data_IF_908802341901
#
_entry.id   IF_908802341901
#
_cell.length_a   1.000
_cell.length_b   1.000
_cell.length_c   1.000
_cell.angle_alpha   90.00
_cell.angle_beta   90.00
_cell.angle_gamma   90.00
#
_symmetry.space_group_name_H-M   'P 1'
#
loop_
_entity.id
_entity.type
_entity.pdbx_description
1 polymer ?
2 non-polymer ?
3 non-polymer ?
4 non-polymer ?
5 water ?
#
# COMPACT_ATOMS: atom_id res chain seq x y z
N UNK A 36 -29.08 2.41 6.07
CA UNK A 36 -29.20 3.25 4.82
C UNK A 36 -28.78 2.44 3.58
N UNK A 37 -29.31 2.82 2.40
CA UNK A 37 -28.95 2.20 1.09
C UNK A 37 -28.68 3.31 0.08
N UNK A 38 -27.71 4.16 0.41
CA UNK A 38 -27.41 5.40 -0.36
C UNK A 38 -26.33 5.15 -1.43
N UNK A 39 -25.60 4.03 -1.36
CA UNK A 39 -24.43 3.77 -2.24
C UNK A 39 -23.30 4.77 -1.99
N UNK A 40 -23.07 5.18 -0.75
CA UNK A 40 -21.98 6.11 -0.35
C UNK A 40 -21.12 5.53 0.77
N UNK A 41 -21.52 4.42 1.39
CA UNK A 41 -20.85 3.88 2.61
C UNK A 41 -19.48 3.29 2.26
N UNK A 42 -18.62 3.24 3.27
CA UNK A 42 -17.30 2.62 3.14
C UNK A 42 -17.41 1.15 2.81
N UNK A 43 -16.47 0.66 2.01
CA UNK A 43 -16.31 -0.78 1.76
C UNK A 43 -15.13 -1.32 2.57
N UNK A 44 -15.39 -2.30 3.43
CA UNK A 44 -14.37 -2.84 4.35
C UNK A 44 -13.69 -4.08 3.78
N UNK A 45 -13.85 -4.30 2.47
CA UNK A 45 -13.06 -5.30 1.70
C UNK A 45 -12.25 -4.60 0.62
N UNK A 46 -12.07 -3.29 0.80
CA UNK A 46 -11.25 -2.44 -0.09
C UNK A 46 -10.11 -1.81 0.71
N UNK A 47 -8.89 -2.14 0.34
CA UNK A 47 -7.65 -1.81 1.06
C UNK A 47 -6.84 -0.84 0.23
N UNK A 48 -6.48 0.30 0.83
CA UNK A 48 -5.72 1.30 0.07
C UNK A 48 -4.34 1.45 0.70
N UNK A 49 -3.29 1.17 -0.05
CA UNK A 49 -1.91 1.21 0.50
C UNK A 49 -1.48 2.66 0.80
N UNK A 50 -1.15 2.86 2.07
CA UNK A 50 -0.90 4.20 2.64
C UNK A 50 0.52 4.27 3.21
N UNK A 51 1.17 5.40 2.93
CA UNK A 51 2.58 5.67 3.31
C UNK A 51 2.62 6.85 4.28
N UNK A 52 3.24 6.61 5.42
CA UNK A 52 3.31 7.57 6.54
C UNK A 52 4.73 8.13 6.70
N UNK A 53 5.52 8.15 5.63
CA UNK A 53 6.97 8.44 5.70
C UNK A 53 7.30 9.89 5.28
N UNK A 54 6.30 10.73 5.09
CA UNK A 54 6.51 12.11 4.63
C UNK A 54 6.70 13.03 5.84
N UNK A 55 7.50 14.10 5.70
CA UNK A 55 7.68 15.10 6.77
C UNK A 55 7.38 16.51 6.32
N UNK A 56 7.11 17.41 7.26
CA UNK A 56 7.00 18.85 6.99
C UNK A 56 7.77 19.63 8.06
N UNK A 57 8.21 20.83 7.70
CA UNK A 57 8.87 21.76 8.65
C UNK A 57 7.92 21.97 9.83
N UNK A 58 6.61 22.10 9.55
CA UNK A 58 5.59 22.43 10.56
C UNK A 58 5.62 21.41 11.72
N UNK A 59 5.65 20.11 11.40
CA UNK A 59 5.59 19.02 12.42
C UNK A 59 6.98 18.40 12.65
N UNK A 60 7.71 18.05 11.60
CA UNK A 60 8.94 17.23 11.69
C UNK A 60 10.18 18.12 11.69
N UNK A 61 10.00 19.39 11.32
CA UNK A 61 11.11 20.33 11.14
C UNK A 61 12.00 19.94 9.98
N UNK A 62 11.52 19.06 9.10
CA UNK A 62 12.26 18.57 7.91
C UNK A 62 11.32 17.92 6.89
N UNK A 63 11.76 17.86 5.63
CA UNK A 63 10.95 17.41 4.46
C UNK A 63 11.33 15.98 4.03
N UNK A 64 11.20 15.05 4.99
CA UNK A 64 11.46 13.61 4.77
C UNK A 64 10.63 13.07 3.60
N UNK A 65 11.30 12.30 2.74
CA UNK A 65 10.76 11.63 1.54
C UNK A 65 10.45 12.61 0.42
N UNK A 66 9.99 13.84 0.70
CA UNK A 66 9.94 14.84 -0.39
C UNK A 66 11.36 15.05 -0.92
N UNK A 67 12.33 15.02 0.00
CA UNK A 67 13.76 14.82 -0.31
C UNK A 67 14.03 13.32 -0.39
N UNK A 68 14.76 12.89 -1.40
CA UNK A 68 15.03 11.45 -1.56
C UNK A 68 16.26 11.24 -2.42
N UNK A 69 17.02 10.18 -2.14
CA UNK A 69 18.15 9.77 -3.00
C UNK A 69 17.61 9.33 -4.37
N UNK A 70 18.38 9.63 -5.40
CA UNK A 70 18.13 9.11 -6.77
C UNK A 70 18.86 7.76 -6.83
N UNK A 71 18.13 6.71 -7.22
CA UNK A 71 18.71 5.35 -7.29
C UNK A 71 19.70 5.26 -8.45
N UNK A 72 20.88 4.63 -8.25
CA UNK A 72 21.76 4.33 -9.38
C UNK A 72 21.09 3.29 -10.29
N UNK A 73 21.48 3.29 -11.56
CA UNK A 73 21.03 2.31 -12.58
C UNK A 73 21.67 0.96 -12.24
N UNK A 74 20.88 -0.08 -11.91
CA UNK A 74 21.47 -1.39 -11.61
C UNK A 74 22.24 -2.00 -12.78
N UNK A 75 22.04 -1.49 -14.01
CA UNK A 75 22.76 -1.98 -15.23
C UNK A 75 23.73 -0.90 -15.76
N UNK A 76 24.04 0.13 -14.97
CA UNK A 76 24.71 1.36 -15.45
C UNK A 76 26.18 1.48 -15.08
N UNK A 77 26.80 0.42 -14.57
CA UNK A 77 28.24 0.37 -14.30
C UNK A 77 28.64 1.16 -13.06
N UNK A 78 29.95 1.21 -12.78
CA UNK A 78 30.53 1.76 -11.53
C UNK A 78 30.74 3.26 -11.65
N UNK A 79 30.87 3.93 -10.50
CA UNK A 79 31.20 5.37 -10.40
C UNK A 79 30.00 6.27 -10.69
N UNK A 80 28.78 5.76 -10.57
CA UNK A 80 27.58 6.63 -10.64
C UNK A 80 27.51 7.46 -9.35
N UNK A 81 27.26 8.74 -9.51
CA UNK A 81 26.97 9.69 -8.40
C UNK A 81 25.62 10.29 -8.76
N UNK A 82 24.53 9.50 -8.65
CA UNK A 82 23.21 9.90 -9.19
C UNK A 82 22.61 11.12 -8.48
N UNK A 83 23.06 11.36 -7.25
CA UNK A 83 22.66 12.55 -6.47
C UNK A 83 21.35 12.34 -5.74
N UNK A 84 20.74 13.47 -5.39
CA UNK A 84 19.54 13.49 -4.52
C UNK A 84 18.57 14.55 -5.03
N UNK A 85 17.31 14.31 -4.76
CA UNK A 85 16.26 15.35 -4.93
C UNK A 85 16.13 16.05 -3.59
N UNK A 86 16.26 17.39 -3.57
CA UNK A 86 16.40 18.07 -2.28
C UNK A 86 15.12 18.31 -1.46
N UNK A 87 13.94 18.05 -2.05
CA UNK A 87 12.68 18.24 -1.32
C UNK A 87 12.40 19.69 -1.01
N UNK A 88 12.83 20.58 -1.89
CA UNK A 88 12.45 22.01 -1.83
C UNK A 88 11.02 22.14 -2.38
N UNK A 89 10.40 23.30 -2.26
CA UNK A 89 9.06 23.50 -2.85
C UNK A 89 9.14 23.21 -4.36
N UNK A 90 10.25 23.57 -4.99
CA UNK A 90 10.38 23.49 -6.47
C UNK A 90 10.70 22.06 -6.92
N UNK A 91 11.41 21.29 -6.10
CA UNK A 91 12.00 19.99 -6.51
C UNK A 91 11.75 18.91 -5.46
N UNK A 92 10.69 18.14 -5.66
CA UNK A 92 10.30 17.02 -4.75
C UNK A 92 10.46 15.68 -5.48
N UNK A 93 10.49 14.62 -4.69
CA UNK A 93 10.78 13.26 -5.19
C UNK A 93 9.50 12.59 -5.73
N UNK A 94 8.90 13.21 -6.73
CA UNK A 94 7.68 12.74 -7.39
C UNK A 94 7.65 13.34 -8.78
N UNK A 95 7.06 12.63 -9.74
CA UNK A 95 6.76 13.21 -11.06
C UNK A 95 5.46 14.03 -10.99
N UNK A 96 4.68 13.89 -9.91
CA UNK A 96 3.43 14.64 -9.66
C UNK A 96 3.64 15.58 -8.46
N UNK A 97 2.62 16.38 -8.15
CA UNK A 97 2.74 17.36 -7.04
C UNK A 97 1.48 17.33 -6.19
N UNK A 98 1.61 17.08 -4.86
CA UNK A 98 0.43 16.98 -4.01
C UNK A 98 -0.38 18.29 -3.91
N UNK A 99 -1.69 18.18 -3.95
CA UNK A 99 -2.59 19.30 -3.63
C UNK A 99 -2.28 19.84 -2.24
N UNK A 100 -1.95 18.97 -1.30
CA UNK A 100 -1.71 19.38 0.10
C UNK A 100 -0.28 19.90 0.31
N UNK A 101 0.56 19.95 -0.73
CA UNK A 101 1.95 20.41 -0.61
C UNK A 101 2.82 19.39 0.08
N UNK A 102 4.00 19.83 0.53
CA UNK A 102 5.00 18.97 1.19
C UNK A 102 4.55 18.76 2.63
N UNK A 103 3.65 17.82 2.83
CA UNK A 103 2.98 17.62 4.11
C UNK A 103 3.76 16.67 5.02
N UNK A 104 3.52 16.80 6.32
CA UNK A 104 3.99 15.83 7.33
C UNK A 104 2.92 14.76 7.54
N UNK A 105 3.35 13.51 7.52
CA UNK A 105 2.50 12.36 7.90
C UNK A 105 2.12 12.38 9.39
N UNK A 106 2.76 13.25 10.19
CA UNK A 106 2.47 13.39 11.65
C UNK A 106 1.61 14.61 11.93
N UNK A 107 1.18 15.34 10.89
CA UNK A 107 0.35 16.56 11.06
C UNK A 107 -1.10 16.14 11.25
N UNK A 108 -1.71 16.27 12.45
CA UNK A 108 -3.09 15.83 12.64
C UNK A 108 -4.06 16.48 11.67
N UNK A 109 -3.80 17.70 11.19
CA UNK A 109 -4.71 18.40 10.25
C UNK A 109 -4.61 17.73 8.87
N UNK A 110 -3.42 17.28 8.47
CA UNK A 110 -3.27 16.50 7.21
C UNK A 110 -4.00 15.18 7.36
N UNK A 111 -3.85 14.52 8.50
CA UNK A 111 -4.48 13.19 8.67
C UNK A 111 -6.00 13.34 8.56
N UNK A 112 -6.58 14.37 9.18
CA UNK A 112 -8.03 14.64 9.05
C UNK A 112 -8.41 14.67 7.56
N UNK A 113 -7.69 15.45 6.77
CA UNK A 113 -7.95 15.63 5.33
C UNK A 113 -7.81 14.28 4.63
N UNK A 114 -6.79 13.51 4.92
CA UNK A 114 -6.63 12.18 4.30
C UNK A 114 -7.83 11.31 4.62
N UNK A 115 -8.33 11.30 5.86
CA UNK A 115 -9.47 10.42 6.21
C UNK A 115 -10.71 10.90 5.46
N UNK A 116 -10.89 12.20 5.25
CA UNK A 116 -12.04 12.67 4.44
C UNK A 116 -11.86 12.23 2.98
N UNK A 117 -10.63 12.16 2.47
CA UNK A 117 -10.36 11.62 1.11
C UNK A 117 -10.70 10.12 1.05
N UNK A 118 -10.38 9.33 2.08
CA UNK A 118 -10.76 7.89 2.14
C UNK A 118 -12.29 7.80 2.12
N UNK A 119 -13.00 8.66 2.84
CA UNK A 119 -14.48 8.65 2.82
C UNK A 119 -14.98 8.97 1.41
N UNK A 120 -14.38 9.93 0.71
CA UNK A 120 -14.82 10.27 -0.67
C UNK A 120 -14.57 9.07 -1.59
N UNK A 121 -13.48 8.34 -1.39
CA UNK A 121 -13.11 7.19 -2.23
C UNK A 121 -13.88 5.93 -1.84
N UNK A 122 -14.53 5.91 -0.67
CA UNK A 122 -15.29 4.75 -0.15
C UNK A 122 -14.35 3.60 0.21
N UNK A 123 -13.06 3.90 0.43
CA UNK A 123 -12.06 2.88 0.80
C UNK A 123 -12.07 2.71 2.32
N UNK A 124 -12.60 1.61 2.85
CA UNK A 124 -12.80 1.42 4.27
C UNK A 124 -11.55 1.02 5.03
N UNK A 125 -10.52 0.53 4.33
CA UNK A 125 -9.29 0.06 5.03
C UNK A 125 -8.04 0.77 4.51
N UNK A 126 -7.30 1.33 5.46
CA UNK A 126 -5.99 1.99 5.24
C UNK A 126 -4.95 0.93 5.57
N UNK A 127 -4.17 0.53 4.56
CA UNK A 127 -3.15 -0.52 4.70
C UNK A 127 -1.80 0.17 4.89
N UNK A 128 -1.41 0.32 6.16
CA UNK A 128 -0.30 1.21 6.59
C UNK A 128 1.05 0.54 6.42
N UNK A 129 1.92 1.15 5.60
CA UNK A 129 3.33 0.73 5.51
C UNK A 129 3.92 0.64 6.91
N UNK A 130 4.72 -0.39 7.18
CA UNK A 130 5.25 -0.59 8.53
C UNK A 130 6.68 -1.10 8.41
N UNK A 131 7.61 -0.27 8.92
CA UNK A 131 9.07 -0.46 8.72
C UNK A 131 9.80 -0.80 10.00
N UNK A 132 9.08 -1.00 11.10
CA UNK A 132 9.71 -1.43 12.38
C UNK A 132 10.84 -0.46 12.76
N UNK A 133 10.52 0.83 12.78
CA UNK A 133 11.54 1.87 13.09
C UNK A 133 11.92 1.81 14.57
N UNK A 134 11.05 1.35 15.46
CA UNK A 134 11.32 1.22 16.91
C UNK A 134 11.78 2.59 17.44
N UNK A 135 11.01 3.62 17.12
CA UNK A 135 11.31 4.99 17.59
C UNK A 135 10.00 5.64 18.01
N UNK A 136 10.07 6.54 18.96
CA UNK A 136 8.95 7.33 19.50
C UNK A 136 8.12 7.97 18.36
N UNK A 137 8.79 8.47 17.33
CA UNK A 137 8.10 9.23 16.26
C UNK A 137 7.18 8.28 15.47
N UNK A 138 7.60 7.04 15.21
CA UNK A 138 6.74 6.01 14.57
C UNK A 138 5.54 5.72 15.47
N UNK A 139 5.79 5.48 16.76
CA UNK A 139 4.71 5.13 17.70
C UNK A 139 3.68 6.26 17.74
N UNK A 140 4.13 7.50 17.82
CA UNK A 140 3.19 8.64 17.89
C UNK A 140 2.36 8.68 16.60
N UNK A 141 3.01 8.54 15.47
CA UNK A 141 2.37 8.70 14.15
C UNK A 141 1.31 7.59 13.98
N UNK A 142 1.64 6.36 14.34
CA UNK A 142 0.63 5.28 14.20
C UNK A 142 -0.59 5.61 15.05
N UNK A 143 -0.40 6.07 16.27
CA UNK A 143 -1.56 6.41 17.13
C UNK A 143 -2.38 7.55 16.53
N UNK A 144 -1.73 8.57 15.96
CA UNK A 144 -2.46 9.69 15.31
C UNK A 144 -3.28 9.16 14.13
N UNK A 145 -2.71 8.26 13.36
CA UNK A 145 -3.41 7.70 12.18
C UNK A 145 -4.64 6.90 12.64
N UNK A 146 -4.48 6.03 13.63
CA UNK A 146 -5.63 5.27 14.17
C UNK A 146 -6.71 6.23 14.68
N UNK A 147 -6.31 7.24 15.45
CA UNK A 147 -7.29 8.19 16.02
C UNK A 147 -8.05 8.89 14.89
N UNK A 148 -7.35 9.39 13.89
CA UNK A 148 -7.99 10.14 12.79
C UNK A 148 -8.91 9.19 12.02
N UNK A 149 -8.45 7.97 11.75
CA UNK A 149 -9.25 6.98 11.01
C UNK A 149 -10.58 6.76 11.73
N UNK A 150 -10.54 6.55 13.05
CA UNK A 150 -11.75 6.15 13.80
C UNK A 150 -12.82 7.23 13.70
N UNK A 151 -12.44 8.51 13.62
CA UNK A 151 -13.44 9.59 13.58
C UNK A 151 -14.34 9.46 12.34
N UNK A 152 -13.84 8.75 11.31
CA UNK A 152 -14.56 8.58 10.02
C UNK A 152 -14.90 7.11 9.77
N UNK A 153 -14.81 6.24 10.78
CA UNK A 153 -15.15 4.80 10.68
C UNK A 153 -14.21 4.10 9.69
N UNK A 154 -13.02 4.66 9.45
CA UNK A 154 -12.00 3.97 8.63
C UNK A 154 -11.25 2.99 9.52
N UNK A 155 -10.81 1.89 8.93
CA UNK A 155 -10.07 0.84 9.64
C UNK A 155 -8.63 0.85 9.16
N UNK A 156 -7.76 0.36 10.01
CA UNK A 156 -6.30 0.33 9.72
C UNK A 156 -5.83 -1.10 9.87
N UNK A 157 -5.11 -1.58 8.87
CA UNK A 157 -4.31 -2.82 8.96
C UNK A 157 -2.86 -2.48 8.61
N UNK A 158 -1.95 -3.41 8.83
CA UNK A 158 -0.50 -3.15 8.61
C UNK A 158 0.01 -3.92 7.40
N UNK A 159 0.83 -3.23 6.63
CA UNK A 159 1.57 -3.71 5.47
C UNK A 159 3.02 -3.92 5.92
N UNK A 160 3.39 -5.14 6.27
CA UNK A 160 4.68 -5.44 6.89
C UNK A 160 5.76 -5.46 5.82
N UNK A 161 6.64 -4.47 5.90
CA UNK A 161 7.70 -4.26 4.88
C UNK A 161 8.94 -5.09 5.21
N UNK A 162 9.89 -5.17 4.25
CA UNK A 162 11.10 -5.94 4.42
C UNK A 162 12.14 -5.17 5.25
N UNK A 163 11.87 -5.10 6.55
CA UNK A 163 12.77 -4.43 7.51
C UNK A 163 14.00 -5.31 7.75
N UNK A 164 15.11 -4.72 8.27
CA UNK A 164 16.37 -5.45 8.39
C UNK A 164 16.25 -6.71 9.26
N UNK A 165 16.82 -7.81 8.75
CA UNK A 165 16.84 -9.13 9.43
C UNK A 165 15.41 -9.65 9.67
N UNK A 166 14.41 -9.18 8.92
CA UNK A 166 13.05 -9.71 9.06
C UNK A 166 13.11 -11.25 8.92
N UNK A 167 12.48 -11.92 9.86
CA UNK A 167 12.41 -13.41 9.87
C UNK A 167 11.13 -13.79 10.59
N UNK A 168 10.78 -15.08 10.59
CA UNK A 168 9.45 -15.41 11.16
C UNK A 168 9.40 -15.22 12.68
N UNK A 169 10.54 -15.28 13.38
CA UNK A 169 10.51 -15.12 14.85
C UNK A 169 10.25 -13.65 15.19
N UNK A 170 11.02 -12.72 14.61
CA UNK A 170 10.73 -11.30 14.90
C UNK A 170 9.42 -10.87 14.24
N UNK A 171 8.99 -11.50 13.14
CA UNK A 171 7.63 -11.18 12.62
C UNK A 171 6.59 -11.57 13.66
N UNK A 172 6.72 -12.75 14.28
CA UNK A 172 5.73 -13.15 15.31
C UNK A 172 5.74 -12.12 16.44
N UNK A 173 6.94 -11.73 16.87
CA UNK A 173 7.09 -10.79 18.01
C UNK A 173 6.42 -9.46 17.65
N UNK A 174 6.60 -9.02 16.40
CA UNK A 174 6.02 -7.74 15.91
C UNK A 174 4.51 -7.83 15.70
N UNK A 175 4.01 -8.96 15.25
CA UNK A 175 2.55 -9.19 15.16
C UNK A 175 1.96 -9.14 16.57
N UNK A 176 2.57 -9.82 17.52
CA UNK A 176 2.12 -9.78 18.93
C UNK A 176 2.14 -8.32 19.44
N UNK A 177 3.20 -7.60 19.15
CA UNK A 177 3.33 -6.19 19.62
C UNK A 177 2.23 -5.33 19.00
N UNK A 178 2.00 -5.46 17.70
CA UNK A 178 0.99 -4.62 17.02
C UNK A 178 -0.42 -4.97 17.52
N UNK A 179 -0.73 -6.26 17.68
CA UNK A 179 -2.06 -6.64 18.19
C UNK A 179 -2.20 -6.20 19.65
N UNK A 180 -1.16 -6.34 20.45
CA UNK A 180 -1.21 -5.93 21.87
C UNK A 180 -1.43 -4.40 21.96
N UNK A 181 -0.65 -3.65 21.19
CA UNK A 181 -0.64 -2.17 21.31
C UNK A 181 -1.91 -1.58 20.70
N UNK A 182 -2.36 -2.12 19.55
CA UNK A 182 -3.37 -1.46 18.71
C UNK A 182 -4.64 -2.31 18.53
N UNK A 183 -4.63 -3.57 18.97
CA UNK A 183 -5.76 -4.51 18.70
C UNK A 183 -7.06 -4.05 19.31
N UNK A 184 -7.03 -3.30 20.42
CA UNK A 184 -8.27 -2.83 21.10
C UNK A 184 -8.62 -1.42 20.61
N UNK A 185 -7.83 -0.83 19.71
CA UNK A 185 -8.17 0.49 19.15
C UNK A 185 -9.41 0.31 18.28
N UNK A 186 -10.47 1.14 18.41
CA UNK A 186 -11.68 0.94 17.63
C UNK A 186 -11.47 0.94 16.11
N UNK A 187 -10.36 1.51 15.64
CA UNK A 187 -10.08 1.58 14.18
C UNK A 187 -9.26 0.37 13.71
N UNK A 188 -8.81 -0.49 14.60
CA UNK A 188 -8.00 -1.65 14.20
C UNK A 188 -8.88 -2.61 13.37
N UNK A 189 -8.43 -2.96 12.19
CA UNK A 189 -9.20 -3.82 11.26
C UNK A 189 -9.26 -5.27 11.72
N UNK A 190 -10.45 -5.86 11.58
CA UNK A 190 -10.64 -7.33 11.63
C UNK A 190 -11.59 -7.73 10.52
N UNK A 191 -11.31 -8.90 9.96
CA UNK A 191 -12.19 -9.58 8.98
C UNK A 191 -12.65 -10.88 9.65
N UNK A 192 -13.96 -11.02 9.84
CA UNK A 192 -14.56 -12.21 10.53
C UNK A 192 -13.76 -12.52 11.80
N UNK A 193 -13.44 -11.49 12.59
CA UNK A 193 -12.82 -11.69 13.90
C UNK A 193 -11.30 -11.76 13.87
N UNK A 194 -10.65 -11.75 12.70
CA UNK A 194 -9.18 -11.88 12.59
C UNK A 194 -8.56 -10.60 12.07
N UNK A 195 -7.46 -10.14 12.70
CA UNK A 195 -6.62 -9.14 12.05
C UNK A 195 -6.15 -9.61 10.67
N UNK A 196 -5.75 -8.67 9.83
CA UNK A 196 -5.19 -9.00 8.49
C UNK A 196 -3.88 -8.25 8.30
N UNK A 197 -2.85 -8.93 7.85
CA UNK A 197 -1.57 -8.31 7.47
C UNK A 197 -1.23 -8.64 6.02
N UNK A 198 -0.78 -7.64 5.29
CA UNK A 198 -0.11 -7.83 3.99
C UNK A 198 1.38 -7.97 4.25
N UNK A 199 2.04 -8.91 3.61
CA UNK A 199 3.50 -9.15 3.78
C UNK A 199 4.22 -8.85 2.47
N UNK A 200 4.88 -7.70 2.40
CA UNK A 200 5.59 -7.31 1.17
C UNK A 200 6.86 -8.14 1.03
N UNK A 201 7.14 -8.58 -0.20
CA UNK A 201 8.34 -9.39 -0.56
C UNK A 201 8.40 -10.61 0.38
N UNK A 202 7.25 -11.26 0.58
CA UNK A 202 7.17 -12.49 1.40
C UNK A 202 8.05 -13.61 0.84
N UNK A 203 8.40 -13.57 -0.45
CA UNK A 203 9.30 -14.56 -1.10
C UNK A 203 10.73 -14.47 -0.55
N UNK A 204 11.10 -13.37 0.12
CA UNK A 204 12.44 -13.27 0.73
C UNK A 204 12.56 -14.28 1.88
N UNK A 205 11.47 -14.96 2.25
CA UNK A 205 11.51 -15.91 3.38
C UNK A 205 11.02 -17.26 2.84
N UNK A 206 11.79 -18.31 3.11
CA UNK A 206 11.51 -19.67 2.62
C UNK A 206 10.21 -20.19 3.19
N UNK A 207 9.44 -20.97 2.39
CA UNK A 207 8.23 -21.60 2.92
C UNK A 207 8.47 -22.44 4.18
N UNK A 208 9.62 -23.09 4.30
CA UNK A 208 9.89 -23.92 5.50
C UNK A 208 9.89 -23.04 6.75
N UNK A 209 10.34 -21.79 6.62
CA UNK A 209 10.28 -20.82 7.77
C UNK A 209 8.82 -20.36 7.97
N UNK A 210 8.15 -19.94 6.92
CA UNK A 210 6.73 -19.54 7.03
C UNK A 210 5.89 -20.62 7.73
N UNK A 211 6.12 -21.90 7.42
CA UNK A 211 5.35 -23.03 7.97
C UNK A 211 5.39 -23.00 9.50
N UNK A 212 6.52 -22.61 10.06
CA UNK A 212 6.70 -22.59 11.53
C UNK A 212 5.74 -21.58 12.17
N UNK A 213 5.43 -20.50 11.45
CA UNK A 213 4.55 -19.42 11.94
C UNK A 213 3.09 -19.69 11.58
N UNK A 214 2.87 -20.24 10.38
CA UNK A 214 1.53 -20.18 9.74
C UNK A 214 0.82 -21.53 9.61
N UNK A 215 1.51 -22.65 9.75
CA UNK A 215 0.83 -23.96 9.86
C UNK A 215 0.26 -24.09 11.26
N UNK A 216 -0.93 -24.72 11.45
CA UNK A 216 -1.43 -24.97 12.80
C UNK A 216 -0.45 -25.78 13.65
N UNK A 217 0.41 -26.59 13.01
CA UNK A 217 1.41 -27.40 13.72
C UNK A 217 2.75 -26.73 13.85
N UNK A 218 2.90 -25.50 13.35
CA UNK A 218 4.23 -24.88 13.31
C UNK A 218 4.80 -24.64 14.69
N UNK A 219 6.12 -24.71 14.80
CA UNK A 219 6.89 -24.54 16.05
C UNK A 219 6.51 -23.25 16.79
N UNK A 220 6.24 -22.18 16.04
CA UNK A 220 5.87 -20.87 16.66
C UNK A 220 4.54 -20.40 16.07
N UNK A 221 3.59 -21.31 15.94
CA UNK A 221 2.35 -20.96 15.23
C UNK A 221 1.63 -19.79 15.90
N UNK A 222 0.94 -19.03 15.08
CA UNK A 222 -0.10 -18.08 15.54
C UNK A 222 -1.48 -18.69 15.45
N UNK A 223 -1.63 -19.83 14.80
CA UNK A 223 -2.99 -20.42 14.64
C UNK A 223 -3.51 -20.84 16.02
N UNK A 224 -4.81 -20.60 16.24
CA UNK A 224 -5.49 -20.97 17.51
C UNK A 224 -4.93 -20.18 18.70
N UNK A 225 -4.22 -19.09 18.48
CA UNK A 225 -3.73 -18.19 19.56
C UNK A 225 -4.50 -16.88 19.49
N UNK A 226 -4.24 -16.02 20.48
CA UNK A 226 -4.79 -14.65 20.53
C UNK A 226 -4.25 -13.80 19.38
N UNK A 227 -3.17 -14.27 18.73
CA UNK A 227 -2.45 -13.46 17.74
C UNK A 227 -2.61 -14.00 16.34
N UNK A 228 -3.62 -14.87 16.14
CA UNK A 228 -3.94 -15.36 14.79
C UNK A 228 -4.32 -14.18 13.89
N UNK A 229 -4.07 -14.30 12.61
CA UNK A 229 -4.36 -13.26 11.62
C UNK A 229 -4.46 -13.89 10.23
N UNK A 230 -5.15 -13.20 9.35
CA UNK A 230 -5.12 -13.50 7.91
C UNK A 230 -3.81 -12.94 7.39
N UNK A 231 -2.95 -13.79 6.89
CA UNK A 231 -1.63 -13.42 6.38
C UNK A 231 -1.66 -13.48 4.86
N UNK A 232 -1.51 -12.34 4.22
CA UNK A 232 -1.64 -12.17 2.76
C UNK A 232 -0.26 -11.96 2.16
N UNK A 233 0.28 -12.96 1.47
CA UNK A 233 1.61 -12.88 0.88
C UNK A 233 1.61 -12.29 -0.51
N UNK A 234 2.78 -11.86 -0.97
CA UNK A 234 2.91 -11.21 -2.28
C UNK A 234 3.16 -12.26 -3.37
N UNK A 235 2.14 -12.46 -4.19
CA UNK A 235 2.27 -13.32 -5.40
C UNK A 235 3.00 -12.53 -6.46
N UNK A 236 4.20 -12.97 -6.83
CA UNK A 236 5.01 -12.30 -7.88
C UNK A 236 4.93 -13.05 -9.22
N UNK A 237 5.61 -14.19 -9.30
CA UNK A 237 5.97 -14.84 -10.59
C UNK A 237 4.94 -15.91 -10.99
N UNK A 238 5.39 -16.91 -11.76
CA UNK A 238 4.47 -17.84 -12.46
C UNK A 238 3.79 -18.77 -11.47
N UNK A 239 2.62 -19.34 -11.84
CA UNK A 239 1.96 -20.31 -10.97
C UNK A 239 2.84 -21.51 -10.58
N UNK A 240 3.75 -21.93 -11.46
CA UNK A 240 4.60 -23.12 -11.16
C UNK A 240 5.42 -22.88 -9.89
N UNK A 241 5.81 -21.63 -9.66
CA UNK A 241 6.58 -21.21 -8.45
C UNK A 241 5.61 -20.80 -7.34
N UNK A 242 4.62 -19.98 -7.66
CA UNK A 242 3.84 -19.30 -6.60
C UNK A 242 2.83 -20.25 -5.96
N UNK A 243 2.24 -21.18 -6.71
CA UNK A 243 1.21 -22.09 -6.14
C UNK A 243 1.83 -22.89 -4.99
N UNK A 244 2.95 -23.63 -5.20
CA UNK A 244 3.52 -24.41 -4.09
C UNK A 244 4.03 -23.49 -2.97
N UNK A 245 4.54 -22.32 -3.31
CA UNK A 245 5.03 -21.35 -2.30
C UNK A 245 3.88 -21.02 -1.33
N UNK A 246 2.74 -20.60 -1.87
CA UNK A 246 1.62 -20.13 -1.01
C UNK A 246 1.09 -21.32 -0.19
N UNK A 247 0.97 -22.49 -0.82
CA UNK A 247 0.47 -23.66 -0.05
C UNK A 247 1.46 -24.06 1.04
N UNK A 248 2.74 -24.20 0.69
CA UNK A 248 3.77 -24.71 1.62
C UNK A 248 4.06 -23.70 2.73
N UNK A 249 3.82 -22.43 2.48
CA UNK A 249 4.05 -21.35 3.48
C UNK A 249 2.83 -21.15 4.36
N UNK A 250 1.70 -21.74 3.99
CA UNK A 250 0.43 -21.63 4.77
C UNK A 250 -0.08 -20.19 4.85
N UNK A 251 0.14 -19.41 3.82
CA UNK A 251 -0.54 -18.09 3.73
C UNK A 251 -2.04 -18.28 3.60
N UNK A 252 -2.79 -17.36 4.16
CA UNK A 252 -4.26 -17.33 4.04
C UNK A 252 -4.68 -16.78 2.69
N UNK A 253 -3.81 -16.08 2.00
CA UNK A 253 -4.19 -15.40 0.76
C UNK A 253 -2.99 -14.72 0.14
N UNK A 254 -3.24 -13.98 -0.91
CA UNK A 254 -2.17 -13.33 -1.68
C UNK A 254 -2.71 -12.08 -2.36
N UNK A 255 -1.78 -11.14 -2.51
CA UNK A 255 -1.98 -9.87 -3.24
C UNK A 255 -0.85 -9.71 -4.23
N UNK A 256 -0.96 -8.71 -5.10
CA UNK A 256 -0.02 -8.55 -6.24
C UNK A 256 0.79 -7.25 -6.19
N UNK A 257 0.30 -6.25 -5.46
CA UNK A 257 0.89 -4.90 -5.20
C UNK A 257 1.10 -4.05 -6.46
N UNK A 258 1.91 -4.48 -7.43
CA UNK A 258 2.43 -3.55 -8.45
C UNK A 258 1.31 -2.88 -9.23
N UNK A 259 1.37 -1.55 -9.35
CA UNK A 259 0.37 -0.78 -10.10
C UNK A 259 0.62 -0.89 -11.60
N UNK A 260 1.82 -1.27 -12.03
CA UNK A 260 2.20 -1.30 -13.46
C UNK A 260 1.82 -2.65 -14.06
N UNK A 261 0.85 -2.65 -14.97
CA UNK A 261 0.41 -3.91 -15.60
C UNK A 261 1.60 -4.57 -16.28
N UNK A 262 1.72 -5.89 -16.11
CA UNK A 262 2.76 -6.66 -16.81
C UNK A 262 4.10 -6.64 -16.12
N UNK A 263 4.26 -5.91 -15.02
CA UNK A 263 5.55 -5.85 -14.32
C UNK A 263 5.94 -7.25 -13.83
N UNK A 264 4.97 -7.97 -13.27
CA UNK A 264 5.10 -9.37 -12.87
C UNK A 264 3.93 -10.17 -13.46
N UNK A 265 4.03 -11.49 -13.42
CA UNK A 265 2.87 -12.37 -13.73
C UNK A 265 1.66 -11.92 -12.90
N UNK A 266 1.91 -11.69 -11.61
CA UNK A 266 0.82 -11.37 -10.68
C UNK A 266 0.15 -10.04 -11.01
N UNK A 267 0.89 -9.07 -11.51
CA UNK A 267 0.33 -7.75 -11.87
C UNK A 267 -0.05 -7.67 -13.35
N UNK A 268 -0.28 -8.83 -13.97
CA UNK A 268 -0.84 -8.93 -15.34
C UNK A 268 -2.32 -9.28 -15.24
N UNK A 269 -3.26 -8.33 -15.38
CA UNK A 269 -4.66 -8.58 -15.04
C UNK A 269 -5.34 -9.72 -15.83
N UNK A 270 -4.87 -10.05 -17.03
CA UNK A 270 -5.44 -11.19 -17.78
C UNK A 270 -5.23 -12.51 -17.01
N UNK A 271 -4.33 -12.57 -16.03
CA UNK A 271 -4.11 -13.78 -15.21
C UNK A 271 -5.06 -13.85 -14.03
N UNK A 272 -5.83 -12.80 -13.75
CA UNK A 272 -6.57 -12.73 -12.46
C UNK A 272 -7.71 -13.76 -12.42
N UNK A 273 -8.43 -14.00 -13.51
CA UNK A 273 -9.49 -15.05 -13.47
C UNK A 273 -8.92 -16.40 -13.05
N UNK A 274 -7.78 -16.82 -13.62
CA UNK A 274 -7.08 -18.09 -13.32
C UNK A 274 -6.57 -18.10 -11.88
N UNK A 275 -6.05 -16.97 -11.42
CA UNK A 275 -5.50 -16.86 -10.05
C UNK A 275 -6.65 -16.98 -9.03
N UNK A 276 -7.79 -16.36 -9.32
CA UNK A 276 -8.98 -16.47 -8.45
C UNK A 276 -9.50 -17.91 -8.44
N UNK A 277 -9.54 -18.58 -9.59
CA UNK A 277 -10.00 -20.01 -9.66
C UNK A 277 -9.12 -20.86 -8.74
N UNK A 278 -7.80 -20.67 -8.82
CA UNK A 278 -6.88 -21.46 -7.98
C UNK A 278 -7.12 -21.10 -6.50
N UNK A 279 -7.25 -19.80 -6.22
CA UNK A 279 -7.50 -19.36 -4.83
C UNK A 279 -8.74 -20.06 -4.25
N UNK A 280 -9.84 -20.03 -5.00
CA UNK A 280 -11.11 -20.62 -4.52
C UNK A 280 -10.92 -22.13 -4.28
N UNK A 281 -10.24 -22.83 -5.20
CA UNK A 281 -10.03 -24.29 -5.11
C UNK A 281 -9.16 -24.64 -3.90
N UNK A 282 -8.35 -23.70 -3.41
CA UNK A 282 -7.31 -23.98 -2.39
C UNK A 282 -7.60 -23.24 -1.09
N UNK A 283 -8.78 -22.63 -0.95
CA UNK A 283 -9.21 -21.96 0.28
C UNK A 283 -8.39 -20.74 0.62
N UNK A 284 -7.91 -20.03 -0.40
CA UNK A 284 -7.09 -18.83 -0.24
C UNK A 284 -7.87 -17.58 -0.66
N UNK A 285 -7.51 -16.46 -0.03
CA UNK A 285 -8.12 -15.14 -0.34
C UNK A 285 -7.21 -14.40 -1.34
N UNK A 286 -7.72 -14.13 -2.52
CA UNK A 286 -6.99 -13.34 -3.53
C UNK A 286 -7.45 -11.90 -3.46
N UNK A 287 -6.48 -11.01 -3.23
CA UNK A 287 -6.71 -9.55 -3.13
C UNK A 287 -5.89 -8.89 -4.21
N UNK A 288 -6.34 -8.87 -5.47
CA UNK A 288 -5.57 -8.24 -6.52
C UNK A 288 -5.36 -6.75 -6.23
N UNK A 289 -4.24 -6.25 -6.70
CA UNK A 289 -3.91 -4.81 -6.52
C UNK A 289 -4.13 -4.05 -7.83
N UNK A 290 -4.86 -2.95 -7.74
CA UNK A 290 -5.15 -2.08 -8.91
C UNK A 290 -4.56 -0.70 -8.65
N UNK A 291 -4.11 -0.05 -9.71
CA UNK A 291 -3.59 1.29 -9.56
C UNK A 291 -3.89 2.14 -10.77
N UNK A 292 -3.76 3.48 -10.64
CA UNK A 292 -4.17 4.39 -11.70
C UNK A 292 -3.11 4.69 -12.77
N UNK A 293 -1.90 4.23 -12.53
CA UNK A 293 -0.74 4.49 -13.38
C UNK A 293 0.53 4.20 -12.63
N UNK A 294 1.67 4.46 -13.25
CA UNK A 294 2.98 4.27 -12.62
C UNK A 294 3.98 5.19 -13.33
N UNK A 295 4.76 5.93 -12.55
CA UNK A 295 5.97 6.59 -13.09
C UNK A 295 6.85 6.98 -11.92
N UNK A 296 8.11 6.53 -11.98
CA UNK A 296 9.03 6.76 -10.85
C UNK A 296 10.33 7.41 -11.32
N UNK A 297 10.34 8.07 -12.48
CA UNK A 297 11.62 8.42 -13.14
C UNK A 297 12.31 9.62 -12.45
N UNK A 298 11.68 10.38 -11.55
CA UNK A 298 12.43 11.38 -10.75
C UNK A 298 13.44 10.65 -9.85
N UNK A 299 13.02 9.59 -9.17
CA UNK A 299 13.92 8.83 -8.26
C UNK A 299 14.63 7.66 -8.95
N UNK A 300 14.09 7.16 -10.07
CA UNK A 300 14.70 6.03 -10.82
C UNK A 300 14.72 6.40 -12.30
N UNK A 301 15.62 7.31 -12.74
CA UNK A 301 15.57 7.83 -14.11
C UNK A 301 15.72 6.76 -15.21
N UNK A 302 16.34 5.64 -14.85
CA UNK A 302 16.61 4.47 -15.71
C UNK A 302 15.40 3.55 -15.83
N UNK A 303 14.32 3.81 -15.12
CA UNK A 303 13.20 2.84 -15.00
C UNK A 303 12.01 3.19 -15.89
N UNK A 304 12.25 3.89 -16.99
CA UNK A 304 11.16 4.39 -17.85
C UNK A 304 10.31 3.27 -18.45
N UNK A 305 10.83 2.06 -18.62
CA UNK A 305 10.06 0.95 -19.23
C UNK A 305 8.84 0.59 -18.37
N UNK A 306 8.85 0.96 -17.09
CA UNK A 306 7.74 0.61 -16.16
C UNK A 306 6.66 1.69 -16.20
N UNK A 307 6.90 2.82 -16.89
CA UNK A 307 5.86 3.87 -16.96
C UNK A 307 4.56 3.27 -17.53
N UNK A 308 3.46 3.57 -16.87
CA UNK A 308 2.09 3.32 -17.38
C UNK A 308 1.35 4.63 -17.31
N UNK A 309 0.92 5.11 -18.47
CA UNK A 309 0.25 6.42 -18.62
C UNK A 309 -1.18 6.35 -18.09
N UNK A 310 -1.63 7.41 -17.43
CA UNK A 310 -2.96 7.41 -16.79
C UNK A 310 -4.08 7.56 -17.82
N UNK A 311 -3.82 8.21 -18.94
CA UNK A 311 -4.81 8.46 -20.04
C UNK A 311 -6.15 8.92 -19.45
N UNK A 312 -6.15 9.97 -18.66
CA UNK A 312 -7.39 10.63 -18.15
C UNK A 312 -8.27 9.63 -17.42
N UNK A 313 -7.68 8.61 -16.79
CA UNK A 313 -8.42 7.65 -15.96
C UNK A 313 -8.68 6.33 -16.66
N UNK A 314 -8.41 6.24 -17.95
CA UNK A 314 -8.76 5.01 -18.69
C UNK A 314 -7.93 3.82 -18.19
N UNK A 315 -6.68 4.03 -17.84
CA UNK A 315 -5.83 2.94 -17.28
C UNK A 315 -6.44 2.40 -15.99
N UNK A 316 -6.82 3.28 -15.09
CA UNK A 316 -7.41 2.88 -13.79
C UNK A 316 -8.69 2.10 -14.03
N UNK A 317 -9.55 2.64 -14.88
CA UNK A 317 -10.83 1.96 -15.21
C UNK A 317 -10.55 0.55 -15.71
N UNK A 318 -9.61 0.36 -16.61
CA UNK A 318 -9.36 -0.96 -17.21
C UNK A 318 -8.90 -1.92 -16.12
N UNK A 319 -8.01 -1.49 -15.24
CA UNK A 319 -7.43 -2.41 -14.25
C UNK A 319 -8.49 -2.75 -13.18
N UNK A 320 -9.25 -1.77 -12.72
CA UNK A 320 -10.28 -1.99 -11.68
C UNK A 320 -11.35 -2.92 -12.26
N UNK A 321 -11.76 -2.69 -13.51
CA UNK A 321 -12.75 -3.58 -14.19
C UNK A 321 -12.25 -5.05 -14.17
N UNK A 322 -10.97 -5.28 -14.48
CA UNK A 322 -10.40 -6.65 -14.50
C UNK A 322 -10.49 -7.26 -13.11
N UNK A 323 -10.21 -6.53 -12.06
CA UNK A 323 -10.27 -7.08 -10.68
C UNK A 323 -11.72 -7.51 -10.40
N UNK A 324 -12.68 -6.65 -10.70
CA UNK A 324 -14.10 -6.95 -10.39
C UNK A 324 -14.56 -8.18 -11.21
N UNK A 325 -14.18 -8.21 -12.48
CA UNK A 325 -14.59 -9.33 -13.39
C UNK A 325 -13.99 -10.65 -12.91
N UNK A 326 -12.84 -10.63 -12.25
CA UNK A 326 -12.21 -11.87 -11.74
C UNK A 326 -13.06 -12.49 -10.63
N UNK A 327 -13.99 -11.74 -10.04
CA UNK A 327 -14.91 -12.33 -9.04
C UNK A 327 -14.29 -12.48 -7.66
N UNK A 328 -13.38 -11.59 -7.32
CA UNK A 328 -12.65 -11.62 -6.01
C UNK A 328 -13.54 -11.04 -4.89
N UNK A 329 -13.18 -11.39 -3.66
CA UNK A 329 -13.87 -11.00 -2.38
C UNK A 329 -13.34 -9.68 -1.83
N UNK A 330 -12.20 -9.21 -2.33
CA UNK A 330 -11.49 -8.06 -1.76
C UNK A 330 -10.57 -7.52 -2.84
N UNK A 331 -10.32 -6.20 -2.79
CA UNK A 331 -9.44 -5.50 -3.75
C UNK A 331 -8.51 -4.58 -2.98
N UNK A 332 -7.28 -4.48 -3.44
CA UNK A 332 -6.31 -3.55 -2.85
C UNK A 332 -5.97 -2.51 -3.93
N UNK A 333 -5.66 -1.29 -3.45
CA UNK A 333 -5.38 -0.13 -4.33
C UNK A 333 -3.95 0.36 -4.09
N UNK A 334 -3.15 0.29 -5.12
CA UNK A 334 -1.76 0.81 -5.15
C UNK A 334 -1.79 2.10 -5.95
N UNK A 335 -1.88 3.26 -5.28
CA UNK A 335 -1.73 3.48 -3.84
C UNK A 335 -2.55 4.71 -3.43
N UNK A 336 -2.70 4.95 -2.14
CA UNK A 336 -3.18 6.28 -1.72
C UNK A 336 -2.13 7.34 -2.06
N UNK A 337 -0.88 7.08 -1.68
CA UNK A 337 0.12 8.18 -1.64
C UNK A 337 1.56 7.67 -1.73
N UNK A 338 1.85 6.73 -2.62
CA UNK A 338 3.25 6.41 -3.02
C UNK A 338 3.56 7.41 -4.16
N UNK A 339 3.93 8.62 -3.75
CA UNK A 339 4.19 9.74 -4.68
C UNK A 339 5.47 9.47 -5.48
N UNK A 340 6.42 8.73 -4.92
CA UNK A 340 7.68 8.45 -5.63
C UNK A 340 7.40 7.62 -6.88
N UNK A 341 6.38 6.76 -6.81
CA UNK A 341 6.08 5.79 -7.89
C UNK A 341 4.91 6.25 -8.76
N UNK A 342 4.30 7.38 -8.45
CA UNK A 342 3.28 7.95 -9.34
C UNK A 342 2.07 7.05 -9.41
N UNK A 343 1.82 6.27 -8.35
CA UNK A 343 0.65 5.39 -8.29
C UNK A 343 -0.48 5.99 -7.44
N UNK A 344 -0.30 7.22 -6.95
CA UNK A 344 -1.21 7.78 -5.95
C UNK A 344 -2.58 8.13 -6.53
N UNK A 345 -3.63 7.89 -5.72
CA UNK A 345 -4.97 8.46 -6.01
C UNK A 345 -5.19 9.77 -5.23
N UNK A 346 -4.30 10.07 -4.28
CA UNK A 346 -4.39 11.34 -3.53
C UNK A 346 -4.38 12.51 -4.51
N UNK A 347 -5.19 13.56 -4.27
CA UNK A 347 -5.21 14.71 -5.17
C UNK A 347 -3.84 15.32 -5.46
N UNK A 348 -3.62 15.60 -6.74
CA UNK A 348 -2.43 16.24 -7.30
C UNK A 348 -2.87 17.47 -8.07
N UNK A 349 -2.01 18.48 -8.11
CA UNK A 349 -2.31 19.77 -8.81
C UNK A 349 -1.27 20.05 -9.87
N UNK A 350 -1.65 20.82 -10.91
CA UNK A 350 -0.65 21.27 -11.87
C UNK A 350 0.38 22.15 -11.15
N UNK A 351 1.64 21.97 -11.51
CA UNK A 351 2.73 22.82 -10.96
C UNK A 351 3.89 22.78 -11.92
N UNK A 352 4.36 23.97 -12.27
CA UNK A 352 5.63 24.16 -12.98
C UNK A 352 6.51 25.06 -12.12
N UNK A 353 7.67 24.54 -11.74
CA UNK A 353 8.65 25.31 -10.95
C UNK A 353 9.83 25.60 -11.87
N UNK A 354 10.76 26.40 -11.37
CA UNK A 354 12.01 26.66 -12.10
C UNK A 354 12.80 25.36 -12.28
N UNK A 355 12.57 24.33 -11.45
CA UNK A 355 13.39 23.08 -11.45
C UNK A 355 12.71 21.91 -12.20
N UNK A 356 11.40 21.89 -12.31
CA UNK A 356 10.72 20.72 -12.90
C UNK A 356 9.30 21.10 -13.34
N UNK A 357 8.86 20.51 -14.45
CA UNK A 357 7.46 20.60 -14.91
C UNK A 357 6.77 19.30 -14.50
N UNK A 358 5.90 19.35 -13.50
CA UNK A 358 5.28 18.13 -12.95
C UNK A 358 4.19 17.65 -13.90
N UNK A 359 3.96 16.35 -13.87
CA UNK A 359 2.73 15.78 -14.45
C UNK A 359 1.56 16.16 -13.55
N UNK A 360 0.34 16.01 -14.05
CA UNK A 360 -0.88 16.34 -13.27
C UNK A 360 -2.03 15.51 -13.83
N UNK A 361 -3.24 15.71 -13.34
CA UNK A 361 -4.39 14.82 -13.70
C UNK A 361 -5.00 15.27 -15.04
N UNK A 362 -4.36 16.24 -15.70
CA UNK A 362 -4.66 16.57 -17.10
C UNK A 362 -6.06 17.11 -17.26
N UNK A 363 -6.89 16.41 -18.02
CA UNK A 363 -8.28 16.92 -18.25
C UNK A 363 -9.18 16.63 -17.07
N UNK A 364 -8.69 15.90 -16.07
CA UNK A 364 -9.47 15.63 -14.85
C UNK A 364 -9.08 16.57 -13.71
N UNK A 365 -10.03 16.77 -12.78
CA UNK A 365 -9.88 17.58 -11.54
C UNK A 365 -8.98 16.86 -10.53
N UNK A 366 -8.36 17.58 -9.58
CA UNK A 366 -7.48 16.95 -8.59
C UNK A 366 -8.09 15.76 -7.83
N UNK A 367 -9.39 15.78 -7.52
CA UNK A 367 -10.03 14.68 -6.73
C UNK A 367 -10.63 13.61 -7.65
N UNK A 368 -10.34 13.63 -8.93
CA UNK A 368 -10.93 12.67 -9.88
C UNK A 368 -10.66 11.23 -9.44
N UNK A 369 -9.44 10.90 -9.03
CA UNK A 369 -9.12 9.50 -8.72
C UNK A 369 -9.83 9.08 -7.43
N UNK A 370 -10.11 10.00 -6.50
CA UNK A 370 -10.93 9.64 -5.32
C UNK A 370 -12.37 9.35 -5.75
N UNK A 371 -12.98 10.22 -6.52
CA UNK A 371 -14.39 9.98 -6.92
C UNK A 371 -14.48 8.79 -7.89
N UNK A 372 -13.48 8.54 -8.70
CA UNK A 372 -13.52 7.37 -9.61
C UNK A 372 -13.33 6.08 -8.81
N UNK A 373 -12.52 6.12 -7.76
CA UNK A 373 -12.43 4.98 -6.82
C UNK A 373 -13.82 4.69 -6.25
N UNK A 374 -14.57 5.69 -5.82
CA UNK A 374 -15.91 5.49 -5.24
C UNK A 374 -16.82 4.79 -6.27
N UNK A 375 -16.71 5.21 -7.53
CA UNK A 375 -17.49 4.62 -8.64
C UNK A 375 -17.19 3.12 -8.69
N UNK A 376 -15.92 2.75 -8.71
CA UNK A 376 -15.50 1.33 -8.80
C UNK A 376 -15.88 0.56 -7.55
N UNK A 377 -15.77 1.15 -6.37
CA UNK A 377 -16.20 0.48 -5.12
C UNK A 377 -17.69 0.12 -5.28
N UNK A 378 -18.48 1.04 -5.81
CA UNK A 378 -19.91 0.74 -6.06
C UNK A 378 -20.10 -0.46 -6.99
N UNK A 379 -19.35 -0.51 -8.08
CA UNK A 379 -19.44 -1.65 -9.03
C UNK A 379 -18.98 -2.94 -8.34
N UNK A 380 -17.94 -2.86 -7.52
CA UNK A 380 -17.44 -4.03 -6.78
C UNK A 380 -18.56 -4.55 -5.86
N UNK A 381 -19.22 -3.65 -5.15
CA UNK A 381 -20.23 -4.08 -4.14
C UNK A 381 -21.42 -4.70 -4.86
N UNK A 382 -21.74 -4.17 -6.03
CA UNK A 382 -22.88 -4.68 -6.83
C UNK A 382 -22.60 -6.15 -7.21
N UNK A 383 -21.33 -6.52 -7.39
CA UNK A 383 -20.78 -7.84 -7.83
C UNK A 383 -20.62 -8.82 -6.66
N UNK A 384 -20.48 -8.31 -5.42
CA UNK A 384 -20.00 -9.13 -4.27
C UNK A 384 -21.02 -10.23 -3.96
X LIG B 1 11.51 -25.94 13.13
X LIG B 1 12.41 -25.55 12.39
X LIG B 1 11.01 -25.25 14.04
X LIG B 1 10.90 -27.31 12.89
X LIG C 1 6.16 0.27 -2.28
X LIG C 1 8.02 -0.36 -0.74
X LIG C 1 8.55 1.11 -2.75
X LIG C 1 7.10 1.13 -3.09
X LIG C 1 8.63 -1.41 0.04
X LIG C 1 6.84 -0.89 -1.57
X LIG C 1 5.78 -1.63 -0.73
X LIG C 1 5.05 -0.77 0.15
X LIG C 1 9.09 0.21 -1.65
X LIG C 1 9.99 0.98 -0.82
X LIG C 1 8.05 0.47 -3.98
X LIG D 1 11.28 1.23 -1.45
X LIG D 1 12.30 1.61 -0.36
X LIG D 1 11.99 2.95 0.27
X LIG D 1 11.89 4.01 -0.83
X LIG D 1 10.81 3.59 -1.80
X LIG D 1 10.72 4.54 -2.98
X LIG D 1 12.29 0.61 0.65
X LIG D 1 13.03 3.34 1.20
X LIG D 1 11.53 5.28 -0.27
X LIG D 1 11.23 2.33 -2.37
X LIG D 1 9.69 4.14 -3.91
#
# INVERSE_FOLDING_TARGET
>A
MGSSHHHHHHSSGLVPRGSHMDDNNPSNSENNGGNNNLGTELDYDTFCFYYDWYGSEAIDGQYRHWAHAIAPDPNGGSGQNPGTIPGTQESIASNFYPQLGRYSSSDPNILTKHMDMFVMARTGVLALTWWNEQDETEAKRIGLILDAADKKKIKVCFHLEPYPSRNVQNLRENIVKLITRYGNHPAFYRKDGKPLFFIYDSYLIEPSEWEKLLSPGGSITIRNTAYDALMIGLWTSSPTVQRPFILNAHFDGFYTYFAATGFTYGSTPTNWVSMQKWAKENGKIFIPSVGPGYIDTRIRPWNGSVIRTRTDGQYYDAMYRKAIEAGVSAISITSFNEWHEGSQIEPAVPYTSSEFTYLDYENREPDYYLTRTAYWVGKFRESKQ
>B hetero
1 ACT C O OXT CH3
>C hetero
1 GDQ C7 C4 C2 C1 O4 C5 C6 O6 C3 O3 N2
>D hetero
1 GLC C1 C2 C3 C4 C5 C6 O2 O3 O4 O5 O6
#
